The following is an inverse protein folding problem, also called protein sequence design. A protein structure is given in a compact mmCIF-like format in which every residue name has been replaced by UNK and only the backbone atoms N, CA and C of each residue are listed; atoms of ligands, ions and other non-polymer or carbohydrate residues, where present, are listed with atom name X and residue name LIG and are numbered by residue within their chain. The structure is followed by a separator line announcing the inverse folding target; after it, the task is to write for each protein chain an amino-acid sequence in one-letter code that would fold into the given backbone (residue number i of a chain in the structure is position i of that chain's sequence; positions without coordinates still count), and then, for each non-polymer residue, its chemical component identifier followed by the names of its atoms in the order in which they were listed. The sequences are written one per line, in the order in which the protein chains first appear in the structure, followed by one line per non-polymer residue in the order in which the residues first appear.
data_IF_231961387581
#
_entry.id   IF_231961387581
#
_cell.length_a   1.000
_cell.length_b   1.000
_cell.length_c   1.000
_cell.angle_alpha   90.00
_cell.angle_beta   90.00
_cell.angle_gamma   90.00
#
_symmetry.space_group_name_H-M   'P 1'
#
loop_
_entity.id
_entity.type
_entity.pdbx_description
1 polymer ?
#
# COMPACT_ATOMS: atom_id res chain seq x y z
N UNK A 1 1.19 23.05 3.93
CA UNK A 1 0.82 21.66 3.56
C UNK A 1 -0.26 21.87 3.68
N UNK A 2 -0.78 21.31 2.17
CA UNK A 2 -2.18 20.53 1.87
C UNK A 2 -2.51 19.55 2.69
N UNK A 3 -3.31 19.34 3.74
CA UNK A 3 -4.49 18.54 4.13
C UNK A 3 -5.15 17.40 3.31
N UNK A 4 -4.14 16.39 2.64
CA UNK A 4 -4.10 15.17 2.03
C UNK A 4 -4.98 13.95 2.30
N UNK A 5 -6.06 14.22 2.92
CA UNK A 5 -6.97 13.69 3.81
C UNK A 5 -6.64 11.85 3.23
N UNK A 6 -6.62 12.13 2.17
CA UNK A 6 -6.58 10.55 1.35
C UNK A 6 -5.35 10.00 1.43
N UNK A 7 -4.14 10.47 1.51
CA UNK A 7 -2.71 9.81 2.14
C UNK A 7 -2.91 9.64 3.29
N UNK A 8 -3.30 10.36 3.98
CA UNK A 8 -3.67 10.04 5.44
C UNK A 8 -4.10 8.77 5.88
N UNK A 9 -5.30 8.78 4.70
CA UNK A 9 -6.41 7.74 5.35
C UNK A 9 -5.84 6.10 4.77
N UNK A 10 -5.05 6.33 3.38
CA UNK A 10 -4.22 4.97 3.27
C UNK A 10 -3.11 4.63 3.90
N UNK A 11 -2.17 5.77 4.09
CA UNK A 11 -1.40 5.53 5.45
C UNK A 11 -1.17 4.32 6.86
N UNK A 12 -2.85 5.54 7.45
CA UNK A 12 -3.13 4.92 8.55
C UNK A 12 -3.55 3.42 8.29
N UNK A 13 -4.52 3.21 7.51
CA UNK A 13 -5.20 1.72 6.97
C UNK A 13 -3.64 0.59 6.80
N UNK A 14 -2.63 1.08 5.69
CA UNK A 14 -1.41 0.52 5.58
C UNK A 14 -0.89 0.38 7.16
N UNK A 15 -1.05 1.15 8.08
CA UNK A 15 -0.23 1.46 9.04
C UNK A 15 -0.87 0.08 10.26
N UNK A 16 -1.50 -0.47 9.99
CA UNK A 16 -2.87 -1.15 10.96
C UNK A 16 -2.46 -2.40 10.48
N UNK A 17 -2.66 -2.38 9.08
CA UNK A 17 -2.42 -3.69 8.59
C UNK A 17 -1.04 -4.36 8.68
N UNK A 18 -0.04 -3.34 8.66
CA UNK A 18 1.96 -3.74 8.80
C UNK A 18 1.35 -4.00 10.47
N UNK A 19 0.98 -3.31 11.10
CA UNK A 19 1.42 -4.07 12.35
C UNK A 19 0.55 -5.31 13.06
N UNK A 20 -0.59 -5.81 12.27
CA UNK A 20 -1.56 -6.62 12.53
C UNK A 20 -0.55 -8.08 11.66
N UNK A 21 0.23 -7.66 10.82
CA UNK A 21 1.00 -8.79 9.67
C UNK A 21 -0.40 -9.09 8.50
N UNK A 22 -1.32 -8.04 8.30
CA UNK A 22 -2.85 -8.33 7.80
C UNK A 22 -1.99 -7.75 5.89
N UNK A 23 -2.53 -8.08 4.91
CA UNK A 23 -3.18 -7.29 3.33
C UNK A 23 -3.03 -6.09 3.08
N UNK A 24 -2.84 -5.40 2.93
CA UNK A 24 -3.25 -4.48 2.27
C UNK A 24 -2.91 -4.13 0.66
N UNK A 25 -3.94 -4.08 -0.29
CA UNK A 25 -4.68 -3.63 -1.44
C UNK A 25 -4.61 -2.32 -1.23
N UNK A 26 -3.56 -1.65 -2.39
CA UNK A 26 -3.81 -0.33 -2.93
C UNK A 26 -4.13 -0.02 -4.07
N UNK A 27 -5.86 0.05 -5.12
CA UNK A 27 -6.49 0.10 -5.95
C UNK A 27 -5.69 1.77 -6.18
N UNK A 28 -5.42 1.73 -7.57
CA UNK A 28 -5.11 2.79 -8.57
C UNK A 28 -5.38 2.87 -9.62
N UNK A 29 -6.71 3.47 -9.71
CA UNK A 29 -6.99 3.59 -11.07
C UNK A 29 -6.36 4.32 -12.56
N UNK A 30 -6.44 4.10 -13.16
CA UNK A 30 -5.79 4.21 -14.75
C UNK A 30 -6.19 5.82 -14.97
N UNK A 31 -7.65 6.39 -14.74
CA UNK A 31 -7.89 7.83 -15.10
C UNK A 31 -7.95 8.58 -14.28
N UNK A 32 -7.40 8.27 -12.72
CA UNK A 32 -7.19 8.82 -11.60
C UNK A 32 -5.12 9.87 -11.75
N UNK A 33 -4.93 9.14 -12.81
CA UNK A 33 -3.40 9.75 -13.28
C UNK A 33 -3.28 10.93 -14.65
N UNK A 34 -4.39 10.56 -15.14
CA UNK A 34 -4.75 10.87 -16.27
C UNK A 34 -4.49 12.61 -16.54
N UNK A 35 -4.95 13.48 -15.54
CA UNK A 35 -5.07 14.80 -15.79
C UNK A 35 -3.96 15.93 -14.70
N UNK A 36 -4.55 15.22 -13.67
CA UNK A 36 -3.05 15.97 -12.98
C UNK A 36 -1.86 15.13 -12.73
N UNK A 37 -1.02 14.96 -13.49
CA UNK A 37 -0.02 13.84 -13.00
C UNK A 37 0.95 13.69 -12.45
N UNK A 38 1.49 15.29 -11.79
CA UNK A 38 2.60 15.41 -11.03
C UNK A 38 2.08 15.16 -9.93
N UNK A 39 0.88 16.01 -9.90
CA UNK A 39 0.17 15.44 -8.20
C UNK A 39 0.23 14.54 -7.58
N UNK A 40 -0.39 13.98 -8.94
CA UNK A 40 -0.97 11.90 -8.56
C UNK A 40 0.21 11.42 -8.45
N UNK A 41 1.34 11.84 -9.03
CA UNK A 41 2.87 11.23 -8.93
C UNK A 41 3.20 11.32 -7.56
N UNK A 42 2.99 12.47 -6.99
CA UNK A 42 3.95 13.22 -5.65
C UNK A 42 3.02 12.57 -4.83
N UNK A 43 1.70 12.42 -4.62
CA UNK A 43 1.28 11.74 -3.62
C UNK A 43 1.38 10.20 -3.50
N UNK A 44 1.77 9.47 -4.58
CA UNK A 44 1.95 7.82 -4.80
C UNK A 44 3.48 8.19 -4.31
N UNK A 45 3.94 8.60 -4.39
CA UNK A 45 5.39 9.03 -3.90
C UNK A 45 5.19 8.99 -2.43
N UNK A 46 3.98 10.03 -1.48
CA UNK A 46 3.97 9.98 -0.29
C UNK A 46 3.71 8.37 0.75
N UNK A 47 2.47 8.12 -0.50
CA UNK A 47 2.32 6.76 -0.16
C UNK A 47 3.74 5.57 -0.11
N UNK A 48 4.21 5.56 -0.96
CA UNK A 48 5.49 4.20 -1.55
C UNK A 48 6.16 4.81 0.30
N UNK A 49 6.71 6.14 0.30
CA UNK A 49 7.68 6.35 1.59
C UNK A 49 7.00 5.89 2.06
N UNK A 50 5.83 5.83 2.97
CA UNK A 50 4.68 5.37 3.75
C UNK A 50 5.13 3.57 4.03
N UNK A 51 4.88 2.96 2.76
CA UNK A 51 5.21 1.56 2.75
C UNK A 51 6.99 1.27 2.64
N UNK A 52 7.78 1.79 2.45
CA UNK A 52 9.25 1.35 2.69
C UNK A 52 9.84 1.54 4.07
N UNK A 53 8.88 2.58 4.68
CA UNK A 53 9.00 2.42 6.44
C UNK A 53 8.31 1.45 7.14
N UNK A 54 7.24 1.01 6.93
CA UNK A 54 6.46 -0.16 7.23
C UNK A 54 7.27 -1.56 6.83
N UNK A 55 7.75 -1.47 5.69
CA UNK A 55 8.07 -2.58 5.35
C UNK A 55 9.60 -2.96 6.56
N UNK A 56 10.07 -2.00 6.51
CA UNK A 56 11.22 -2.14 7.34
C UNK A 56 10.91 -1.85 8.97
N UNK A 57 10.34 -1.60 9.52
CA UNK A 57 9.40 -1.22 10.74
C UNK A 57 9.16 -2.78 10.78
N UNK A 58 7.97 -3.01 10.17
CA UNK A 58 7.12 -4.68 10.68
C UNK A 58 7.13 -5.92 9.39
N UNK A 59 8.07 -5.44 8.72
CA UNK A 59 8.16 -6.33 7.87
C UNK A 59 7.35 -6.65 6.71
N UNK A 60 6.89 -5.61 6.33
CA UNK A 60 5.07 -5.66 5.33
C UNK A 60 6.13 -6.10 3.77
N UNK A 61 5.92 -6.72 3.25
CA UNK A 61 6.14 -7.27 1.74
C UNK A 61 5.10 -6.85 0.26
N UNK A 62 5.68 -6.01 -0.73
CA UNK A 62 5.17 -6.10 -1.20
C UNK A 62 4.81 -7.29 -2.72
N UNK A 63 3.86 -7.36 -2.77
CA UNK A 63 3.20 -8.63 -3.42
C UNK A 63 2.61 -8.33 -4.63
N UNK A 64 2.47 -9.31 -5.50
CA UNK A 64 1.32 -9.03 -6.79
C UNK A 64 0.32 -10.05 -6.33
N UNK A 65 -0.82 -9.93 -6.54
CA UNK A 65 -2.04 -11.05 -6.60
C UNK A 65 -1.78 -12.56 -6.46
N UNK A 66 -0.97 -12.49 -7.56
CA UNK A 66 -0.15 -13.81 -7.92
C UNK A 66 0.05 -14.53 -6.87
N UNK A 67 1.71 -13.84 -5.86
CA UNK A 67 2.66 -14.39 -4.99
C UNK A 67 1.79 -14.40 -3.88
N UNK A 68 0.70 -13.54 -3.78
CA UNK A 68 -0.48 -13.35 -2.33
C UNK A 68 -1.08 -15.03 -2.61
N UNK A 69 -1.46 -15.00 -3.54
CA UNK A 69 -2.73 -16.24 -3.71
C UNK A 69 -1.82 -17.88 -3.91
N UNK A 70 -0.38 -17.36 -4.17
CA UNK A 70 0.29 -18.56 -4.01
C UNK A 70 0.89 -19.29 -2.40
N UNK A 71 1.05 -17.94 -1.47
CA UNK A 71 1.48 -17.62 -0.22
C UNK A 71 -0.11 -18.30 0.41
N UNK A 72 -1.22 -17.95 -0.09
CA UNK A 72 -2.37 -18.19 1.15
C UNK A 72 -2.51 -20.01 0.66
N UNK A 73 -1.99 -20.00 -0.54
CA UNK A 73 -2.14 -21.70 -0.69
C UNK A 73 -1.14 -22.40 0.08
N UNK A 74 -0.30 -22.02 0.39
CA UNK A 74 1.23 -22.28 1.19
C UNK A 74 0.65 -23.02 2.61
N UNK A 75 0.03 -21.80 3.16
CA UNK A 75 -0.52 -21.47 5.01
C UNK A 75 -1.67 -22.72 5.12
N UNK A 76 -2.44 -23.11 3.65
CA UNK A 76 -3.45 -24.08 4.25
C UNK A 76 -2.98 -25.74 4.22
N UNK A 77 -1.81 -26.28 4.04
CA UNK A 77 -1.14 -27.32 4.30
C UNK A 77 -0.24 -28.06 5.58
N UNK A 78 -1.14 -27.02 6.71
CA UNK A 78 -0.56 -27.19 8.36
C UNK A 78 -1.72 -27.73 8.74
#
# INVERSE_FOLDING_TARGET
KFNDWHVRRIVGEMTAAARSGEVYHLWCHPHNFGRHTDAQLARLGEILQAYRRLAGEFGMRSQTMAECAASASSASSC
#
